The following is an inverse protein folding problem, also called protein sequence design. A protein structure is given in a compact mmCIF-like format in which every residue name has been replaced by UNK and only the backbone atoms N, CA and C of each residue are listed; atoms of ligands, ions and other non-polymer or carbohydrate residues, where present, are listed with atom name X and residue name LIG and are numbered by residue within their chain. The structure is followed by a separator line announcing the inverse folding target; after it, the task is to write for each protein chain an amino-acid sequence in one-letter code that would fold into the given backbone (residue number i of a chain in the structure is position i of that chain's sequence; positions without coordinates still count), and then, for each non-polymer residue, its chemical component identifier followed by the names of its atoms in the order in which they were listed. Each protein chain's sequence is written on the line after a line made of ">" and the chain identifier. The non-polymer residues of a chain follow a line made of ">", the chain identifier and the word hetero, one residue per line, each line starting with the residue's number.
data_IF_337212279898
#
_entry.id   IF_337212279898
#
_cell.length_a   1.000
_cell.length_b   1.000
_cell.length_c   1.000
_cell.angle_alpha   90.00
_cell.angle_beta   90.00
_cell.angle_gamma   90.00
#
_symmetry.space_group_name_H-M   'P 1'
#
loop_
_entity.id
_entity.type
_entity.pdbx_description
1 polymer ?
#
# COMPACT_ATOMS: atom_id res chain seq x y z
N UNK A 1 -28.47 13.31 -3.40
CA UNK A 1 -29.17 12.68 -3.71
C UNK A 1 -28.55 11.15 -3.49
N UNK A 2 -28.37 10.54 -2.22
CA UNK A 2 -27.79 9.04 -1.96
C UNK A 2 -28.55 8.30 -2.26
N UNK A 3 -28.44 7.91 -3.62
CA UNK A 3 -29.73 6.74 -4.53
C UNK A 3 -29.21 5.22 -4.33
N UNK A 4 -28.15 5.00 -3.99
CA UNK A 4 -27.93 3.56 -4.20
C UNK A 4 -26.64 3.68 -3.04
N UNK A 5 -27.07 3.74 -1.63
CA UNK A 5 -25.82 2.92 -0.67
C UNK A 5 -26.81 1.84 0.04
N UNK A 6 -25.25 0.76 0.28
CA UNK A 6 -24.98 -0.34 0.76
C UNK A 6 -24.23 -0.05 1.74
N UNK A 7 -25.06 -0.44 3.05
CA UNK A 7 -24.99 -0.35 4.70
C UNK A 7 -24.41 -2.09 4.77
N UNK A 8 -23.39 -2.34 5.51
CA UNK A 8 -23.01 -3.51 5.83
C UNK A 8 -22.74 -2.95 7.47
N UNK A 9 -23.69 -4.29 8.48
CA UNK A 9 -23.14 -3.67 9.62
C UNK A 9 -21.61 -4.85 9.83
N UNK A 10 -20.52 -4.37 10.69
CA UNK A 10 -19.47 -5.16 11.14
C UNK A 10 -19.66 -6.31 11.87
N UNK A 11 -20.57 -5.96 12.81
CA UNK A 11 -20.91 -7.14 13.61
C UNK A 11 -21.30 -8.37 13.18
N UNK A 12 -22.71 -8.16 12.44
CA UNK A 12 -22.24 -9.21 10.95
C UNK A 12 -21.35 -10.03 10.71
N UNK A 13 -20.53 -9.71 10.97
CA UNK A 13 -19.56 -10.25 10.09
C UNK A 13 -18.58 -11.32 11.54
N UNK A 14 -18.33 -12.23 11.16
CA UNK A 14 -17.11 -12.62 11.95
C UNK A 14 -15.38 -12.69 11.87
N UNK A 15 -14.87 -12.15 12.23
CA UNK A 15 -13.37 -11.68 12.15
C UNK A 15 -12.71 -12.26 13.60
N UNK A 16 -11.48 -12.67 13.19
CA UNK A 16 -10.35 -13.31 14.49
C UNK A 16 -10.15 -11.40 15.09
N UNK A 17 -9.81 -11.78 16.32
CA UNK A 17 -9.66 -10.78 17.06
C UNK A 17 -7.95 -10.10 16.64
N UNK A 18 -8.07 -8.62 16.23
CA UNK A 18 -6.79 -7.93 15.79
C UNK A 18 -6.91 -8.65 13.94
N UNK A 19 -7.68 -8.66 13.61
CA UNK A 19 -8.04 -8.35 12.34
C UNK A 19 -8.18 -6.81 12.02
N UNK A 20 -7.85 -6.89 10.27
CA UNK A 20 -7.77 -5.58 9.77
C UNK A 20 -8.74 -5.53 9.10
N UNK A 21 -8.94 -4.56 8.62
CA UNK A 21 -10.51 -3.95 7.43
C UNK A 21 -10.23 -5.09 6.02
N UNK A 22 -9.45 -5.32 5.91
CA UNK A 22 -9.07 -6.12 4.80
C UNK A 22 -9.76 -7.43 5.05
N UNK A 23 -9.65 -8.25 6.22
CA UNK A 23 -10.48 -9.62 6.47
C UNK A 23 -12.13 -9.17 6.74
N UNK A 24 -12.11 -8.43 6.77
CA UNK A 24 -13.54 -7.52 6.84
C UNK A 24 -14.33 -7.52 5.45
N UNK A 25 -13.69 -7.04 4.73
CA UNK A 25 -14.35 -7.21 3.52
C UNK A 25 -14.41 -7.25 2.54
N UNK A 26 -13.12 -8.81 2.85
CA UNK A 26 -13.35 -10.42 1.90
C UNK A 26 -14.79 -11.06 2.06
N UNK A 27 -15.32 -11.08 3.71
CA UNK A 27 -16.52 -11.18 3.81
C UNK A 27 -17.82 -10.86 3.80
N UNK A 28 -17.74 -9.46 3.07
CA UNK A 28 -18.70 -8.82 2.63
C UNK A 28 -19.40 -9.21 1.61
N UNK A 29 -20.73 -9.19 1.26
CA UNK A 29 -21.25 -9.62 -0.24
C UNK A 29 -20.89 -8.74 -1.01
N UNK A 30 -20.15 -9.15 -2.56
CA UNK A 30 -19.76 -8.18 -3.32
C UNK A 30 -18.08 -7.47 -2.99
N UNK A 31 -18.04 -8.08 -1.81
CA UNK A 31 -16.75 -7.29 -1.65
C UNK A 31 -15.41 -8.32 -2.05
N UNK A 32 -14.67 -7.84 -2.64
CA UNK A 32 -13.32 -8.21 -3.88
C UNK A 32 -12.10 -7.77 -3.66
N UNK A 33 -10.80 -8.19 -3.58
CA UNK A 33 -9.85 -7.56 -3.15
C UNK A 33 -9.15 -8.49 -4.59
N UNK A 34 -8.85 -7.51 -5.57
CA UNK A 34 -8.18 -8.06 -6.63
C UNK A 34 -6.56 -8.56 -6.60
N UNK A 35 -5.86 -9.15 -7.83
CA UNK A 35 -4.28 -9.68 -7.63
C UNK A 35 -3.56 -8.21 -7.65
N UNK A 36 -4.12 -7.32 -7.46
CA UNK A 36 -2.93 -5.95 -7.30
C UNK A 36 -3.37 -5.13 -6.52
N UNK A 37 -4.34 -5.89 -5.01
CA UNK A 37 -4.73 -5.53 -3.97
C UNK A 37 -5.63 -4.28 -3.49
N UNK A 38 -6.45 -4.05 -5.04
CA UNK A 38 -7.40 -3.34 -4.57
C UNK A 38 -8.64 -3.48 -4.54
N UNK A 39 -9.25 -2.81 -3.77
CA UNK A 39 -11.17 -3.20 -3.22
C UNK A 39 -11.89 -3.01 -4.23
N UNK A 40 -12.90 -3.64 -4.97
CA UNK A 40 -13.94 -3.62 -5.42
C UNK A 40 -15.12 -4.23 -4.85
N UNK A 41 -16.01 -3.35 -4.91
CA UNK A 41 -17.65 -3.24 -4.10
C UNK A 41 -18.39 -3.30 -5.56
N UNK A 42 -19.41 -4.91 -5.54
CA UNK A 42 -20.10 -4.85 -6.69
C UNK A 42 -19.63 -4.76 -7.88
N UNK A 43 -18.37 -5.09 -8.07
CA UNK A 43 -17.53 -4.74 -9.32
C UNK A 43 -16.63 -3.47 -9.78
N UNK A 44 -17.06 -2.45 -8.81
CA UNK A 44 -16.08 -1.45 -8.65
C UNK A 44 -15.54 -0.96 -7.85
N UNK A 45 -14.28 -0.08 -8.44
CA UNK A 45 -12.89 -0.06 -7.46
C UNK A 45 -13.28 0.91 -6.75
N UNK A 46 -13.00 0.54 -5.41
CA UNK A 46 -13.27 1.54 -4.56
C UNK A 46 -12.32 2.94 -4.49
N UNK A 47 -12.28 4.14 -5.03
CA UNK A 47 -11.04 4.65 -4.84
C UNK A 47 -10.73 5.72 -3.50
N UNK A 48 -12.34 5.69 -2.54
CA UNK A 48 -11.46 6.14 -1.29
C UNK A 48 -11.99 5.61 -0.26
N UNK A 49 -10.95 5.38 1.15
CA UNK A 49 -11.78 4.88 2.44
C UNK A 49 -11.63 6.11 3.41
N UNK A 50 -13.44 6.51 3.93
CA UNK A 50 -13.13 7.58 4.70
C UNK A 50 -13.46 7.00 6.01
N UNK A 51 -13.15 7.73 7.44
CA UNK A 51 -13.51 7.31 8.67
C UNK A 51 -14.37 8.16 9.42
N UNK A 52 -15.04 7.85 9.35
CA UNK A 52 -16.82 8.91 9.86
C UNK A 52 -16.61 10.38 9.26
N UNK A 53 -16.55 10.06 7.80
CA UNK A 53 -17.02 10.86 6.92
C UNK A 53 -15.44 11.76 6.21
N UNK A 54 -14.41 11.75 7.09
CA UNK A 54 -13.02 12.26 6.91
C UNK A 54 -12.03 11.15 5.85
N UNK A 55 -11.43 11.49 4.96
CA UNK A 55 -10.55 10.70 4.21
C UNK A 55 -9.72 9.80 4.47
N UNK A 56 -8.81 9.00 4.58
CA UNK A 56 -7.96 8.29 5.42
C UNK A 56 -6.83 7.82 4.26
N UNK A 57 -5.37 8.44 4.38
CA UNK A 57 -4.98 8.30 3.55
C UNK A 57 -4.99 8.56 2.29
N UNK A 58 -5.53 9.88 1.67
CA UNK A 58 -5.61 10.12 0.82
C UNK A 58 -4.99 9.55 -0.97
N UNK A 59 -5.55 9.33 -1.19
CA UNK A 59 -5.40 8.00 -2.51
C UNK A 59 -4.62 6.80 -2.19
N UNK A 60 -4.45 6.05 -1.04
CA UNK A 60 -4.36 5.09 -0.95
C UNK A 60 -5.17 3.70 -0.13
N UNK A 61 -6.35 3.87 -0.31
CA UNK A 61 -6.93 2.76 0.18
C UNK A 61 -6.63 1.68 0.73
N UNK A 62 -5.53 1.01 -0.13
CA UNK A 62 -4.89 -0.36 0.89
C UNK A 62 -3.95 0.30 1.86
N UNK A 63 -3.65 1.16 2.21
CA UNK A 63 -3.63 1.48 3.93
C UNK A 63 -4.74 1.56 4.92
N UNK A 64 -5.39 2.01 4.32
CA UNK A 64 -6.91 1.79 5.21
C UNK A 64 -7.09 0.29 5.52
N UNK A 65 -7.44 -0.42 4.58
CA UNK A 65 -7.45 -1.81 4.32
C UNK A 65 -6.63 -2.76 5.17
N UNK A 66 -5.02 -2.49 5.07
CA UNK A 66 -3.94 -3.05 6.13
C UNK A 66 -3.47 -2.49 7.63
N UNK A 67 -4.45 -1.00 7.48
CA UNK A 67 -3.91 -0.84 8.73
C UNK A 67 -4.62 -0.26 9.96
N UNK A 68 -6.40 -0.26 9.54
CA UNK A 68 -7.25 -0.15 10.13
C UNK A 68 -8.10 -1.45 11.18
N UNK A 69 -7.94 -1.55 12.23
CA UNK A 69 -8.60 -2.86 13.05
C UNK A 69 -10.24 -2.74 12.51
N UNK A 70 -10.55 -3.99 12.78
CA UNK A 70 -11.85 -4.10 12.17
C UNK A 70 -12.70 -3.49 13.98
N UNK A 71 -11.94 -3.92 15.09
CA UNK A 71 -12.63 -4.04 16.10
C UNK A 71 -13.14 -2.49 16.60
N UNK A 72 -13.13 -1.37 15.67
CA UNK A 72 -12.63 0.07 15.48
C UNK A 72 -14.69 0.13 14.78
N UNK A 73 -14.77 -0.42 14.08
CA UNK A 73 -15.43 -0.80 12.58
C UNK A 73 -16.69 -0.71 13.25
N UNK A 74 -18.01 0.17 13.34
CA UNK A 74 -19.50 -0.07 13.42
C UNK A 74 -20.38 -0.58 12.15
N UNK A 75 -19.96 0.55 11.10
CA UNK A 75 -20.71 0.02 9.84
C UNK A 75 -19.67 0.00 8.87
N UNK A 76 -20.08 0.23 7.81
CA UNK A 76 -19.48 0.25 6.19
C UNK A 76 -20.41 0.95 5.54
N UNK A 77 -20.52 2.01 5.02
CA UNK A 77 -20.89 2.01 3.82
C UNK A 77 -20.96 2.75 2.65
N UNK A 78 -20.95 2.28 1.83
CA UNK A 78 -20.55 1.97 0.04
C UNK A 78 -21.55 2.81 -0.60
N UNK A 79 -20.81 4.10 -1.34
CA UNK A 79 -21.81 4.96 -2.45
C UNK A 79 -21.29 5.62 -3.15
N UNK A 80 -21.82 5.80 -4.52
CA UNK A 80 -21.34 6.29 -5.16
C UNK A 80 -21.13 7.70 -5.11
N UNK A 81 -20.38 8.73 -5.71
CA UNK A 81 -20.16 10.06 -4.95
C UNK A 81 -19.37 10.68 -6.42
N UNK A 82 -19.92 11.62 -6.70
CA UNK A 82 -19.80 13.00 -7.65
C UNK A 82 -18.36 13.37 -7.22
N UNK A 83 -17.38 13.56 -8.36
CA UNK A 83 -15.79 13.71 -8.12
C UNK A 83 -15.89 14.78 -7.29
N UNK A 84 -14.93 14.88 -6.84
CA UNK A 84 -13.99 16.21 -5.89
C UNK A 84 -14.36 17.73 -6.94
N UNK A 85 -13.81 17.40 -8.30
CA UNK A 85 -14.17 19.00 -9.03
C UNK A 85 -15.52 18.87 -9.29
N UNK A 86 -16.57 17.95 -9.75
CA UNK A 86 -17.66 18.28 -9.93
C UNK A 86 -18.76 18.58 -8.78
N UNK A 87 -18.27 18.31 -6.91
CA UNK A 87 -18.65 19.01 -5.80
C UNK A 87 -18.34 20.44 -5.79
N UNK A 88 -16.91 20.91 -5.82
CA UNK A 88 -16.73 22.12 -6.03
C UNK A 88 -17.26 22.89 -7.16
N UNK A 89 -17.35 22.54 -7.97
CA UNK A 89 -17.77 23.70 -9.00
C UNK A 89 -19.16 23.26 -9.25
N UNK A 90 -19.97 23.00 -9.11
CA UNK A 90 -21.44 22.27 -9.05
C UNK A 90 -21.81 21.96 -10.52
N UNK A 91 -20.16 21.69 -11.32
CA UNK A 91 -20.63 20.91 -12.72
C UNK A 91 -20.41 19.96 -12.58
N UNK A 92 -21.45 18.95 -13.38
CA UNK A 92 -21.19 17.84 -13.21
C UNK A 92 -20.03 17.41 -14.25
N UNK A 93 -19.32 16.28 -14.19
CA UNK A 93 -17.87 15.93 -14.76
C UNK A 93 -18.34 14.38 -15.47
N UNK A 94 -19.22 13.73 -15.29
CA UNK A 94 -19.43 12.91 -15.45
C UNK A 94 -19.06 11.37 -14.70
N UNK A 95 -17.77 11.78 -14.05
CA UNK A 95 -17.26 10.88 -13.13
C UNK A 95 -18.16 10.34 -11.63
N UNK A 96 -17.92 9.14 -11.57
CA UNK A 96 -18.48 8.84 -10.26
C UNK A 96 -17.44 8.01 -9.51
N UNK A 97 -16.89 8.15 -8.02
CA UNK A 97 -16.15 7.39 -7.29
C UNK A 97 -17.18 6.69 -6.50
N UNK A 98 -16.52 5.25 -6.52
CA UNK A 98 -17.47 4.29 -5.07
C UNK A 98 -16.44 4.75 -4.01
N UNK A 99 -17.03 5.17 -2.86
CA UNK A 99 -16.36 5.28 -1.61
C UNK A 99 -16.89 4.43 -0.62
N UNK A 100 -15.64 4.28 0.20
CA UNK A 100 -16.36 3.29 1.56
C UNK A 100 -16.14 3.72 2.33
N UNK A 101 -17.30 4.21 3.60
CA UNK A 101 -17.48 5.03 4.28
C UNK A 101 -17.09 3.97 5.70
N UNK A 102 -16.19 4.18 6.73
CA UNK A 102 -16.31 3.33 7.45
C UNK A 102 -17.22 4.34 9.22
N UNK A 103 -18.12 3.94 10.19
CA UNK A 103 -18.33 4.52 11.19
C UNK A 103 -17.82 3.95 11.95
N UNK A 104 -16.92 4.40 13.44
CA UNK A 104 -16.64 4.59 14.60
C UNK A 104 -17.54 3.87 15.62
N UNK A 105 -17.46 2.99 16.13
CA UNK A 105 -17.99 2.99 16.93
C UNK A 105 -17.75 3.94 17.94
N UNK A 106 -18.91 4.41 18.90
CA UNK A 106 -19.10 4.90 19.43
C UNK A 106 -18.41 5.26 21.00
N UNK A 107 -17.85 4.57 21.22
CA UNK A 107 -17.31 4.32 22.56
C UNK A 107 -15.64 4.46 22.01
N UNK A 108 -15.57 4.45 20.51
CA UNK A 108 -13.77 4.61 19.61
C UNK A 108 -13.81 6.35 19.47
N UNK A 109 -14.83 6.58 19.36
CA UNK A 109 -14.74 7.95 18.68
C UNK A 109 -13.81 9.36 19.40
N UNK A 110 -13.59 8.98 20.97
CA UNK A 110 -13.02 9.82 21.22
C UNK A 110 -11.60 9.26 22.04
N UNK A 111 -10.38 9.15 21.88
CA UNK A 111 -9.70 8.57 22.66
C UNK A 111 -8.37 8.24 21.47
N UNK A 112 -7.06 7.12 22.16
CA UNK A 112 -6.29 6.86 21.15
C UNK A 112 -6.34 5.40 21.40
N UNK A 113 -5.82 4.53 20.13
CA UNK A 113 -6.39 3.33 20.12
C UNK A 113 -4.41 3.38 19.36
N UNK A 114 -4.14 2.14 19.57
CA UNK A 114 -2.74 1.22 19.41
C UNK A 114 -2.95 0.12 19.22
N UNK A 115 -1.99 -0.60 18.14
CA UNK A 115 -2.15 -2.04 17.21
C UNK A 115 -0.83 -1.85 17.14
N UNK A 116 0.43 -2.72 18.08
CA UNK A 116 1.64 -3.46 18.23
C UNK A 116 2.05 -4.43 18.02
N UNK A 117 2.28 -4.96 16.81
CA UNK A 117 2.93 -6.24 16.46
C UNK A 117 4.66 -6.41 16.65
N UNK A 118 4.82 -7.46 17.25
CA UNK A 118 6.67 -7.62 17.17
C UNK A 118 6.89 -9.08 16.82
N UNK A 119 7.61 -9.65 16.24
CA UNK A 119 7.72 -10.89 15.75
C UNK A 119 9.44 -10.91 15.45
N UNK A 120 9.84 -12.35 15.85
CA UNK A 120 11.27 -13.09 15.65
C UNK A 120 10.94 -14.25 14.85
N UNK A 121 12.05 -14.59 14.04
CA UNK A 121 12.05 -15.72 13.35
C UNK A 121 13.33 -16.94 13.69
N UNK A 122 13.44 -17.43 12.88
CA UNK A 122 14.64 -18.34 12.63
C UNK A 122 15.75 -17.40 11.57
N UNK A 123 17.13 -17.78 11.55
CA UNK A 123 17.75 -16.89 11.01
C UNK A 123 18.11 -15.71 10.96
N UNK A 124 17.63 -14.85 11.67
CA UNK A 124 17.54 -13.22 12.14
C UNK A 124 16.55 -12.84 11.98
N UNK A 125 14.85 -13.37 11.52
CA UNK A 125 13.94 -12.51 10.93
C UNK A 125 12.83 -11.84 12.41
N UNK A 126 12.57 -10.99 11.27
CA UNK A 126 11.79 -9.86 12.42
C UNK A 126 10.88 -9.09 12.20
N UNK A 127 9.96 -8.82 12.46
CA UNK A 127 8.87 -7.98 11.77
C UNK A 127 8.20 -7.26 13.50
N UNK A 128 8.38 -5.81 12.77
CA UNK A 128 7.67 -4.64 13.70
C UNK A 128 6.65 -4.32 13.20
N UNK A 129 5.62 -3.65 13.56
CA UNK A 129 4.85 -3.06 12.51
C UNK A 129 3.66 -2.09 14.40
N UNK A 130 3.50 -0.78 14.02
CA UNK A 130 2.63 0.06 15.01
C UNK A 130 1.47 0.72 13.95
N UNK A 131 0.36 0.49 14.66
CA UNK A 131 -0.30 1.61 14.39
C UNK A 131 -0.95 2.39 15.01
N UNK A 132 -0.98 3.46 15.28
CA UNK A 132 -1.10 4.81 16.33
C UNK A 132 -2.46 5.68 15.87
N UNK A 133 -3.49 5.24 16.20
CA UNK A 133 -4.78 6.40 16.12
C UNK A 133 -5.23 7.34 17.04
N UNK A 134 -5.28 8.42 16.72
CA UNK A 134 -6.05 9.91 17.85
C UNK A 134 -7.37 9.71 16.74
N UNK A 135 -8.49 9.80 17.84
CA UNK A 135 -10.16 10.30 17.30
C UNK A 135 -10.13 11.40 18.31
N UNK A 136 -10.83 12.58 17.76
CA UNK A 136 -11.94 13.49 18.18
C UNK A 136 -12.57 13.78 17.58
N UNK A 137 -13.83 14.74 17.74
CA UNK A 137 -14.58 15.27 16.99
C UNK A 137 -14.83 15.85 15.47
N UNK A 138 -13.51 16.60 15.73
CA UNK A 138 -13.32 17.43 14.34
C UNK A 138 -11.76 17.20 13.74
N UNK A 139 -11.08 16.05 14.68
CA UNK A 139 -9.78 15.52 14.01
C UNK A 139 -9.35 14.04 14.15
N UNK A 140 -8.88 13.78 13.56
CA UNK A 140 -8.52 12.76 13.18
C UNK A 140 -6.16 12.49 12.68
N UNK A 141 -5.54 11.85 13.56
CA UNK A 141 -4.70 11.48 13.27
C UNK A 141 -3.77 9.98 13.63
N UNK A 142 -3.01 9.40 12.39
CA UNK A 142 -2.85 8.24 12.23
C UNK A 142 -1.19 8.64 12.13
N UNK A 143 -0.79 6.84 12.61
CA UNK A 143 1.03 7.30 12.59
C UNK A 143 1.10 5.67 12.35
N UNK A 144 1.42 5.67 11.29
CA UNK A 144 1.70 3.98 11.08
C UNK A 144 3.02 3.47 10.79
N UNK A 145 3.87 3.36 11.73
CA UNK A 145 5.27 2.22 11.40
C UNK A 145 5.39 0.80 10.95
N UNK A 146 6.79 0.51 10.18
CA UNK A 146 6.79 -1.18 9.89
C UNK A 146 8.43 -1.38 9.48
N UNK A 147 8.72 -2.19 10.17
CA UNK A 147 10.32 -2.67 10.08
C UNK A 147 10.21 -4.06 9.95
N UNK A 148 10.96 -4.57 8.89
CA UNK A 148 10.77 -5.93 8.46
C UNK A 148 11.54 -6.40 7.73
N UNK A 149 12.36 -7.85 7.65
CA UNK A 149 12.91 -8.58 7.11
C UNK A 149 12.42 -9.77 6.22
N UNK A 150 11.30 -9.53 6.04
CA UNK A 150 10.04 -10.80 6.40
C UNK A 150 9.58 -10.97 4.87
N UNK A 151 9.99 -9.70 3.83
CA UNK A 151 9.64 -10.07 2.13
C UNK A 151 8.16 -9.39 2.63
N UNK A 152 7.67 -8.79 3.94
CA UNK A 152 6.67 -8.25 3.89
C UNK A 152 7.16 -6.34 3.36
N UNK A 153 6.58 -5.63 2.43
CA UNK A 153 6.42 -4.47 1.85
C UNK A 153 5.99 -3.67 2.51
N UNK A 154 5.27 -4.29 3.75
CA UNK A 154 4.61 -2.82 4.76
C UNK A 154 3.17 -1.82 4.22
N UNK A 155 3.73 -0.48 3.65
CA UNK A 155 2.41 -0.03 2.97
C UNK A 155 2.18 -0.58 1.30
N UNK A 156 1.24 -0.49 1.30
CA UNK A 156 0.47 -0.82 0.11
C UNK A 156 1.16 0.10 -1.32
N UNK A 157 1.97 0.80 -1.38
CA UNK A 157 2.17 1.74 -2.27
C UNK A 157 3.71 1.46 -2.81
N UNK A 158 4.75 0.65 -1.96
CA UNK A 158 5.68 0.21 -2.85
C UNK A 158 5.77 -0.14 -3.96
N UNK A 159 4.92 -0.81 -4.50
CA UNK A 159 4.30 -1.83 -5.43
C UNK A 159 3.90 -1.55 -6.72
N UNK A 160 3.63 -0.03 -7.05
CA UNK A 160 3.44 0.19 -8.04
C UNK A 160 4.02 0.68 -9.40
N UNK A 161 5.31 1.28 -8.68
CA UNK A 161 6.52 1.21 -9.75
C UNK A 161 7.16 0.26 -10.51
N UNK A 162 6.89 -0.99 -9.73
CA UNK A 162 7.76 -2.22 -10.37
C UNK A 162 7.09 -2.92 -10.86
N UNK A 163 5.87 -2.64 -11.23
CA UNK A 163 4.77 -3.65 -11.88
C UNK A 163 5.02 -3.58 -13.75
N UNK A 164 5.81 -2.52 -14.21
CA UNK A 164 5.51 -2.65 -15.72
C UNK A 164 6.93 -3.46 -16.49
N UNK A 165 6.51 -4.38 -15.46
CA UNK A 165 7.80 -5.72 -15.19
C UNK A 165 6.59 -6.78 -14.59
N UNK A 166 5.65 -7.39 -15.47
CA UNK A 166 4.90 -8.33 -15.04
C UNK A 166 5.70 -9.12 -14.20
N UNK A 167 5.10 -9.98 -12.75
CA UNK A 167 5.20 -10.81 -12.39
C UNK A 167 5.02 -11.20 -11.06
N UNK A 168 4.10 -12.41 -10.83
CA UNK A 168 3.44 -12.54 -9.38
C UNK A 168 4.49 -12.28 -8.40
N UNK A 169 3.71 -11.80 -7.06
CA UNK A 169 4.77 -11.45 -6.61
C UNK A 169 5.21 -12.94 -5.12
N UNK A 170 4.45 -13.58 -5.10
CA UNK A 170 4.71 -14.85 -4.89
C UNK A 170 5.87 -15.60 -5.27
N UNK A 171 6.83 -14.88 -6.60
CA UNK A 171 8.21 -15.55 -7.26
C UNK A 171 9.61 -14.43 -7.09
N UNK A 172 9.55 -13.58 -5.90
CA UNK A 172 10.56 -12.73 -5.61
C UNK A 172 11.09 -13.71 -5.18
N UNK A 173 12.01 -13.80 -5.40
CA UNK A 173 13.22 -14.65 -5.72
C UNK A 173 14.58 -13.45 -4.74
N UNK A 174 14.78 -14.08 -3.32
CA UNK A 174 15.83 -13.34 -2.73
C UNK A 174 15.18 -12.09 -1.40
N UNK A 175 16.27 -11.81 -0.35
CA UNK A 175 15.55 -11.03 0.64
C UNK A 175 15.11 -9.33 0.46
N UNK A 176 14.19 -8.89 0.84
CA UNK A 176 13.96 -8.11 1.07
C UNK A 176 13.49 -7.45 2.91
N UNK A 177 14.31 -6.50 3.08
CA UNK A 177 14.25 -5.68 4.01
C UNK A 177 13.38 -4.50 3.79
N UNK A 178 12.57 -3.71 4.38
CA UNK A 178 11.75 -2.78 4.36
C UNK A 178 11.55 -2.09 5.70
N UNK A 179 11.05 -0.84 5.00
CA UNK A 179 11.05 0.22 6.93
C UNK A 179 10.13 1.21 5.99
N UNK A 180 9.05 1.47 6.64
CA UNK A 180 7.84 2.28 6.47
C UNK A 180 7.32 3.40 7.56
N UNK A 181 7.26 4.53 7.41
CA UNK A 181 6.50 5.17 8.15
C UNK A 181 5.11 6.51 7.34
N UNK A 182 3.85 6.05 8.07
CA UNK A 182 2.98 7.02 7.74
C UNK A 182 2.87 7.83 8.36
N UNK A 183 2.03 8.66 7.97
CA UNK A 183 1.00 9.98 9.45
C UNK A 183 0.02 10.79 8.46
N UNK A 184 -1.02 10.48 8.72
CA UNK A 184 -2.29 11.04 8.53
C UNK A 184 -2.98 11.80 9.14
N UNK A 185 -2.95 13.02 8.87
CA UNK A 185 -3.54 13.77 9.60
C UNK A 185 -5.07 14.75 9.10
N UNK A 186 -6.46 14.53 9.62
CA UNK A 186 -7.05 15.53 9.05
C UNK A 186 -7.92 16.14 10.29
N UNK A 187 -8.01 17.51 9.83
CA UNK A 187 -9.29 18.64 10.69
C UNK A 187 -9.97 19.23 10.28
N UNK A 188 -11.24 19.49 10.95
CA UNK A 188 -12.26 20.26 10.17
C UNK A 188 -12.61 20.97 11.56
N UNK A 189 -12.75 22.74 10.96
CA UNK A 189 -12.48 24.19 11.58
C UNK A 189 -14.20 24.16 10.70
N UNK A 190 -14.77 25.24 11.54
CA UNK A 190 -15.95 25.85 11.13
C UNK A 190 -16.10 26.53 9.47
N UNK A 191 -14.73 26.90 8.93
CA UNK A 191 -14.37 28.02 7.45
C UNK A 191 -13.46 26.74 7.06
N UNK A 192 -12.67 25.87 7.71
CA UNK A 192 -11.28 25.05 7.57
C UNK A 192 -11.11 24.29 7.30
N UNK A 193 -11.17 23.66 6.38
CA UNK A 193 -11.07 21.62 6.35
C UNK A 193 -9.60 20.90 5.58
N UNK A 194 -8.67 20.64 6.49
CA UNK A 194 -7.46 20.29 6.20
C UNK A 194 -7.16 18.81 6.28
N UNK A 195 -6.72 18.06 5.32
CA UNK A 195 -6.29 16.89 4.98
C UNK A 195 -4.57 16.50 4.27
N UNK A 196 -4.24 16.05 5.29
CA UNK A 196 -3.09 15.73 4.72
C UNK A 196 -2.50 13.85 5.49
N UNK A 197 -1.62 13.88 4.03
CA UNK A 197 -0.42 12.26 4.63
C UNK A 197 0.90 12.46 3.97
N UNK A 198 1.40 11.91 4.92
CA UNK A 198 3.11 11.71 4.53
C UNK A 198 3.27 10.32 4.88
N UNK A 199 3.83 9.69 3.92
CA UNK A 199 4.24 8.51 3.43
C UNK A 199 5.71 8.20 3.14
N UNK A 200 6.28 7.57 3.56
CA UNK A 200 7.59 6.94 3.26
C UNK A 200 8.29 5.49 3.47
N UNK A 201 8.81 5.18 2.58
CA UNK A 201 9.17 3.74 2.43
C UNK A 201 10.24 3.63 1.77
N UNK A 202 10.88 2.53 2.38
CA UNK A 202 12.11 1.97 1.94
C UNK A 202 12.33 0.64 1.79
N UNK A 203 13.16 0.05 0.76
CA UNK A 203 13.19 -1.28 0.48
C UNK A 203 14.96 -1.74 0.32
N UNK A 204 15.05 -2.58 0.54
CA UNK A 204 16.62 -2.91 0.35
C UNK A 204 16.43 -4.30 -0.08
N UNK A 205 16.64 -4.82 -1.64
CA UNK A 205 16.15 -6.33 -2.22
C UNK A 205 17.64 -6.44 -2.34
N UNK A 206 18.23 -7.78 -2.32
CA UNK A 206 18.94 -8.76 -2.71
C UNK A 206 18.62 -10.09 -2.75
N UNK A 207 19.55 -10.23 -4.12
CA UNK A 207 18.89 -11.84 -4.71
C UNK A 207 20.18 -12.14 -5.23
N UNK A 208 20.56 -13.42 -4.83
CA UNK A 208 21.67 -14.15 -5.20
C UNK A 208 21.01 -15.14 -6.24
N UNK A 209 21.40 -15.78 -7.27
CA UNK A 209 20.77 -16.48 -8.33
C UNK A 209 21.90 -17.43 -8.99
N UNK A 210 21.56 -18.63 -8.65
CA UNK A 210 23.01 -19.79 -9.31
C UNK A 210 22.05 -20.33 -10.51
N UNK A 211 22.70 -20.53 -11.82
CA UNK A 211 22.19 -21.36 -12.95
C UNK A 211 23.08 -22.51 -13.49
N UNK A 212 22.60 -23.33 -13.94
CA UNK A 212 23.19 -24.23 -14.61
C UNK A 212 22.27 -24.85 -15.60
N UNK A 213 22.91 -24.36 -16.53
CA UNK A 213 22.44 -25.19 -18.14
C UNK A 213 23.49 -25.90 -18.69
N UNK A 214 22.54 -27.59 -18.80
CA UNK A 214 23.33 -28.13 -19.87
C UNK A 214 22.57 -28.48 -20.84
N UNK A 215 24.09 -28.80 -21.99
CA UNK A 215 22.73 -28.09 -23.19
C UNK A 215 23.81 -29.78 -23.85
N UNK A 216 22.73 -30.26 -24.51
CA UNK A 216 22.77 -31.87 -24.70
C UNK A 216 23.02 -31.39 -26.26
N UNK A 217 23.67 -31.38 -27.04
CA UNK A 217 23.41 -31.51 -28.75
C UNK A 217 24.45 -32.66 -29.11
N UNK A 218 23.45 -33.00 -30.01
CA UNK A 218 24.16 -34.56 -30.77
C UNK A 218 25.63 -34.57 -30.80
N UNK A 219 26.73 -34.06 -30.99
CA UNK A 219 27.77 -33.71 -31.06
C UNK A 219 28.82 -33.17 -30.24
N UNK A 220 28.56 -32.07 -29.43
CA UNK A 220 29.05 -31.38 -28.10
C UNK A 220 28.17 -31.35 -26.73
N UNK A 221 28.65 -31.76 -25.82
CA UNK A 221 28.03 -31.73 -24.37
C UNK A 221 28.40 -29.88 -23.88
N UNK A 222 27.69 -29.26 -23.64
CA UNK A 222 28.30 -27.62 -23.36
C UNK A 222 27.80 -27.71 -21.62
N UNK A 223 28.43 -27.35 -21.17
CA UNK A 223 27.80 -27.08 -19.54
C UNK A 223 28.20 -25.72 -19.05
N UNK A 224 27.30 -24.65 -18.93
CA UNK A 224 26.91 -23.33 -18.58
C UNK A 224 26.86 -23.35 -16.72
N UNK A 225 27.83 -22.62 -15.93
CA UNK A 225 27.18 -21.66 -14.76
C UNK A 225 27.10 -20.77 -14.55
N UNK A 226 26.08 -20.23 -14.47
CA UNK A 226 25.95 -18.38 -14.49
C UNK A 226 25.30 -17.91 -12.67
N UNK A 227 26.30 -17.12 -12.15
CA UNK A 227 25.98 -16.37 -10.91
C UNK A 227 25.67 -14.83 -11.30
N UNK A 228 24.25 -14.53 -10.32
CA UNK A 228 23.90 -13.66 -10.84
C UNK A 228 24.07 -12.85 -8.86
N UNK A 229 24.36 -11.46 -8.48
CA UNK A 229 24.25 -10.62 -7.76
C UNK A 229 23.48 -9.91 -8.00
N UNK A 230 22.28 -9.62 -7.35
CA UNK A 230 21.28 -8.16 -7.81
C UNK A 230 21.22 -7.23 -6.27
N UNK A 231 21.27 -6.24 -6.21
CA UNK A 231 21.29 -5.31 -5.04
C UNK A 231 20.72 -3.95 -5.45
N UNK A 232 19.13 -4.10 -4.48
CA UNK A 232 18.47 -2.94 -5.06
C UNK A 232 18.16 -2.05 -4.07
N UNK A 233 18.41 -0.84 -3.60
CA UNK A 233 17.36 -0.15 -2.81
C UNK A 233 16.61 0.64 -2.93
N UNK A 234 15.42 0.99 -2.57
CA UNK A 234 14.94 1.79 -3.21
C UNK A 234 14.18 3.15 -2.09
N UNK A 235 14.08 4.27 -2.07
CA UNK A 235 13.55 5.18 -1.46
C UNK A 235 12.38 5.73 -2.31
N UNK A 236 11.11 5.94 -1.50
CA UNK A 236 9.75 6.92 -1.95
C UNK A 236 8.94 7.20 -0.71
N UNK A 237 8.88 8.89 -0.66
CA UNK A 237 8.17 9.55 -0.16
C UNK A 237 7.24 10.49 -0.87
N UNK A 238 5.94 10.34 -0.35
CA UNK A 238 4.82 10.89 -1.00
C UNK A 238 4.31 12.00 0.50
N UNK A 239 3.97 13.02 -0.27
CA UNK A 239 3.03 13.97 0.55
C UNK A 239 2.10 14.61 0.06
N UNK A 240 0.81 14.29 0.84
CA UNK A 240 -0.37 15.29 0.01
C UNK A 240 -1.03 16.08 0.60
N UNK A 241 -0.94 16.91 0.36
CA UNK A 241 -2.27 17.62 1.20
C UNK A 241 -3.69 18.61 0.70
N UNK A 242 -4.44 18.56 1.05
CA UNK A 242 -6.01 19.50 0.86
C UNK A 242 -5.94 20.18 2.25
N UNK A 243 -6.16 21.72 1.12
CA UNK A 243 -7.10 22.45 2.34
C UNK A 243 -8.28 23.26 1.85
N UNK A 244 -9.13 23.37 2.37
CA UNK A 244 -10.72 24.28 1.65
C UNK A 244 -10.51 25.09 2.75
N UNK A 245 -10.85 26.59 2.25
CA UNK A 245 -11.07 27.53 3.37
C UNK A 245 -12.00 28.29 2.34
N UNK A 246 -13.35 28.16 3.17
CA UNK A 246 -14.43 29.19 2.94
C UNK A 246 -14.16 30.45 3.56
N UNK A 247 -13.80 31.24 2.76
CA UNK A 247 -13.54 32.95 3.22
C UNK A 247 -14.75 33.17 3.60
N UNK A 248 -15.84 33.45 2.36
CA UNK A 248 -16.93 34.00 2.57
C UNK A 248 -18.41 32.67 1.99
N UNK A 249 -19.38 33.72 2.40
CA UNK A 249 -20.67 32.65 1.20
C UNK A 249 -20.49 31.90 0.15
N UNK A 250 -19.78 33.16 -0.75
CA UNK A 250 -19.72 32.72 -2.08
C UNK A 250 -18.28 32.32 -2.98
N UNK A 251 -17.40 32.69 -1.67
CA UNK A 251 -16.01 32.62 -2.41
C UNK A 251 -15.11 30.95 -1.63
N UNK A 252 -14.64 30.31 -2.07
CA UNK A 252 -13.78 28.75 -1.64
C UNK A 252 -12.64 29.10 -1.95
N UNK A 253 -11.60 28.97 -1.66
CA UNK A 253 -10.21 28.78 -1.72
C UNK A 253 -10.12 27.17 -1.80
N UNK A 254 -9.72 26.39 -2.49
CA UNK A 254 -9.03 24.86 -2.50
C UNK A 254 -7.42 24.65 -2.65
N UNK A 255 -6.71 24.29 -1.91
CA UNK A 255 -5.29 23.92 -2.26
C UNK A 255 -5.02 23.08 -2.30
N UNK A 256 -4.18 21.80 -3.20
CA UNK A 256 -4.05 20.43 -3.43
C UNK A 256 -2.63 20.51 -3.44
N UNK A 257 -1.36 20.67 -2.62
CA UNK A 257 -0.12 20.67 -2.78
C UNK A 257 -0.27 18.83 -2.92
N UNK A 258 0.75 18.00 -3.84
CA UNK A 258 1.22 17.35 -4.15
C UNK A 258 3.12 17.13 -4.10
N UNK A 259 3.93 16.45 -3.60
CA UNK A 259 4.77 16.03 -3.19
C UNK A 259 5.57 14.79 -3.45
N UNK A 260 6.41 14.48 -4.39
CA UNK A 260 6.80 12.66 -4.55
C UNK A 260 8.35 12.87 -4.59
N UNK A 261 9.21 11.96 -3.86
CA UNK A 261 10.40 12.09 -4.10
C UNK A 261 11.02 10.25 -4.45
N UNK A 262 11.60 9.45 -5.74
CA UNK A 262 11.55 8.80 -5.71
C UNK A 262 13.21 8.62 -5.52
N UNK A 263 13.90 7.22 -5.00
CA UNK A 263 15.38 7.23 -5.47
C UNK A 263 15.84 5.79 -5.72
N UNK A 264 16.36 5.38 -6.49
CA UNK A 264 16.79 4.15 -6.83
C UNK A 264 17.74 3.62 -7.03
N UNK A 265 18.89 3.26 -5.88
CA UNK A 265 20.18 2.57 -6.41
C UNK A 265 20.07 1.09 -6.99
N UNK A 266 20.72 0.53 -7.71
CA UNK A 266 20.71 -0.83 -8.57
C UNK A 266 22.09 -1.37 -8.74
N UNK A 267 22.50 -2.20 -7.99
CA UNK A 267 24.06 -2.81 -8.63
C UNK A 267 23.72 -4.34 -8.86
N UNK A 268 24.13 -4.71 -10.32
CA UNK A 268 23.77 -5.98 -10.35
C UNK A 268 25.03 -6.35 -11.00
N UNK A 269 25.69 -7.72 -10.64
CA UNK A 269 26.90 -8.58 -10.75
C UNK A 269 26.56 -9.96 -11.64
N UNK A 270 26.82 -10.46 -12.52
CA UNK A 270 27.12 -11.50 -13.04
C UNK A 270 28.60 -12.12 -13.67
N UNK A 271 28.47 -12.99 -13.43
CA UNK A 271 29.80 -14.17 -13.50
C UNK A 271 28.81 -15.31 -14.62
N UNK A 272 29.64 -15.86 -15.49
CA UNK A 272 28.90 -16.88 -16.06
C UNK A 272 30.83 -17.48 -16.56
N UNK A 273 30.65 -18.92 -16.83
CA UNK A 273 31.57 -20.10 -16.88
C UNK A 273 30.78 -20.68 -18.04
N UNK A 274 31.48 -21.66 -19.01
CA UNK A 274 30.91 -22.18 -20.35
C UNK A 274 31.81 -23.08 -20.22
N UNK A 275 31.92 -24.81 -20.13
CA UNK A 275 33.15 -25.53 -20.83
C UNK A 275 32.06 -26.44 -22.00
N UNK A 276 33.11 -27.32 -22.40
CA UNK A 276 32.64 -28.40 -22.89
C UNK A 276 34.41 -29.48 -23.15
N UNK A 277 33.48 -30.65 -23.06
CA UNK A 277 33.89 -31.41 -23.02
C UNK A 277 35.69 -31.37 -22.04
N UNK A 278 35.07 -30.94 -20.98
CA UNK A 278 36.32 -30.59 -19.59
C UNK A 278 36.70 -29.26 -19.70
N UNK A 279 37.02 -28.60 -21.46
CA UNK A 279 37.82 -27.71 -21.47
C UNK A 279 36.90 -26.23 -21.30
N UNK A 280 37.44 -25.28 -20.65
CA UNK A 280 37.12 -23.78 -20.70
C UNK A 280 36.14 -23.62 -21.96
N UNK A 281 35.39 -23.04 -22.58
CA UNK A 281 35.33 -22.52 -23.67
C UNK A 281 35.16 -20.89 -23.64
N UNK A 282 34.50 -20.41 -22.18
CA UNK A 282 34.07 -19.01 -22.06
C UNK A 282 33.79 -18.49 -20.68
N UNK A 283 34.48 -17.41 -20.69
CA UNK A 283 34.14 -16.71 -19.27
C UNK A 283 34.47 -15.06 -19.42
N UNK A 284 32.69 -14.97 -18.46
CA UNK A 284 32.41 -13.39 -18.57
C UNK A 284 31.74 -13.07 -17.40
N UNK A 285 32.70 -11.81 -16.97
CA UNK A 285 32.14 -10.99 -15.73
C UNK A 285 31.58 -9.78 -16.33
N UNK A 286 30.16 -9.29 -16.12
CA UNK A 286 29.83 -7.87 -15.73
C UNK A 286 29.45 -7.79 -14.80
N UNK A 287 29.11 -6.22 -14.39
CA UNK A 287 29.03 -5.56 -13.49
C UNK A 287 28.67 -4.15 -13.66
N UNK A 288 27.23 -3.57 -13.23
CA UNK A 288 26.97 -2.63 -13.10
C UNK A 288 26.50 -2.09 -12.22
N UNK A 289 27.11 -0.45 -11.81
CA UNK A 289 27.08 0.08 -10.37
C UNK A 289 25.89 1.00 -10.49
#
# INVERSE_FOLDING_TARGET
>A
TEQDTTVFNASAYRTPEGSMLEDLVKQLPGGEIDGDGKLLIHGKEVKKILVDGKEFFTDDPKAALKNLPVEMVEKLKAYERKSDLARLTGIDDGDEEMILDLAVKKDMKKGWMDNFMAGTGNKGRYELANTLNRFRDNSQLTIIGNLNNTNNQGFSELRRESSAASGNILNRVGLVTSHSLGMNFTRDWDRVKLRSNIQYAGTDHSEDGRTTVDNFLRQDKSISHSTNDNHTKNHNLTANAYLEWKIDSVTNLVFRPQYRYVASDRRNGSYQQSWSDESLLNERTASNL
#
